data_IF_947668454959
#
_entry.id   IF_947668454959
#
_cell.length_a   1.000
_cell.length_b   1.000
_cell.length_c   1.000
_cell.angle_alpha   90.00
_cell.angle_beta   90.00
_cell.angle_gamma   90.00
#
_symmetry.space_group_name_H-M   'P 1'
#
loop_
_entity.id
_entity.type
_entity.pdbx_description
1 polymer ?
#
# COMPACT_ATOMS: atom_id res chain seq x y z
N UNK A 1 46.28 44.41 -5.49
CA UNK A 1 45.51 42.66 -6.05
C UNK A 1 46.05 41.85 -4.23
N UNK A 2 44.34 41.69 -4.27
CA UNK A 2 44.28 40.63 -3.44
C UNK A 2 42.61 40.69 -3.10
N UNK A 3 41.70 39.62 -3.74
CA UNK A 3 40.73 39.55 -3.72
C UNK A 3 40.03 38.34 -3.08
N UNK A 4 39.80 38.68 -1.82
CA UNK A 4 39.25 37.54 -1.02
C UNK A 4 37.55 36.89 -1.73
N UNK A 5 37.59 35.26 -2.29
CA UNK A 5 36.45 34.79 -2.43
C UNK A 5 35.62 34.39 -1.25
N UNK A 6 34.50 35.10 -1.03
CA UNK A 6 33.60 34.44 -0.08
C UNK A 6 32.96 33.01 -0.39
N UNK A 7 33.44 31.99 -0.28
CA UNK A 7 32.50 30.78 -0.48
C UNK A 7 31.39 30.67 0.01
N UNK A 8 29.96 30.81 -0.39
CA UNK A 8 28.63 30.88 0.20
C UNK A 8 28.76 29.09 0.01
N UNK A 9 28.85 28.90 1.35
CA UNK A 9 27.94 27.35 1.83
C UNK A 9 26.27 27.86 1.52
N UNK A 10 25.41 26.86 0.76
CA UNK A 10 24.44 26.93 0.83
C UNK A 10 23.50 26.35 1.82
N UNK A 11 22.10 26.09 1.62
CA UNK A 11 21.41 25.89 3.14
C UNK A 11 21.47 24.43 2.83
N UNK A 12 21.80 23.93 4.19
CA UNK A 12 22.35 22.28 5.10
C UNK A 12 20.62 21.86 4.78
N UNK A 13 20.31 20.71 4.24
CA UNK A 13 19.30 20.11 4.50
C UNK A 13 19.22 19.46 5.43
N UNK A 14 18.49 19.72 6.40
CA UNK A 14 18.25 18.97 7.72
C UNK A 14 18.63 17.11 7.57
N UNK A 15 19.87 16.90 7.46
CA UNK A 15 19.55 15.50 7.96
C UNK A 15 19.31 15.14 9.11
N UNK A 16 18.09 14.79 8.96
CA UNK A 16 17.25 13.69 10.14
C UNK A 16 17.68 12.76 10.38
N UNK A 17 18.33 12.43 12.11
CA UNK A 17 18.73 12.04 12.59
C UNK A 17 18.03 10.31 11.99
N UNK A 18 18.88 9.44 12.01
CA UNK A 18 17.87 7.93 12.40
C UNK A 18 17.76 7.71 13.43
N UNK A 19 16.38 7.59 13.24
CA UNK A 19 15.03 7.18 14.46
C UNK A 19 16.29 5.78 14.86
N UNK A 20 16.16 6.25 16.44
CA UNK A 20 16.75 5.10 17.16
C UNK A 20 15.90 3.78 17.51
N UNK A 21 16.50 2.62 17.94
CA UNK A 21 15.93 1.42 18.44
C UNK A 21 14.98 2.00 19.66
N UNK A 22 14.14 1.95 19.81
CA UNK A 22 13.06 1.97 21.56
C UNK A 22 13.59 1.04 22.37
N UNK A 23 14.13 1.31 23.45
CA UNK A 23 14.60 0.62 24.14
C UNK A 23 12.98 -0.56 24.65
N UNK A 24 12.91 -1.60 23.74
CA UNK A 24 12.15 -2.38 24.15
C UNK A 24 12.22 -2.96 25.46
N UNK A 25 11.41 -2.42 26.37
CA UNK A 25 11.42 -3.14 28.09
C UNK A 25 11.51 -4.53 28.30
N UNK A 26 10.96 -5.05 29.12
CA UNK A 26 10.91 -6.71 29.32
C UNK A 26 9.97 -7.80 28.26
N UNK A 27 9.13 -6.74 27.54
CA UNK A 27 8.20 -7.55 26.83
C UNK A 27 8.85 -7.84 25.44
N UNK A 28 8.88 -8.75 24.92
CA UNK A 28 9.14 -9.70 23.43
C UNK A 28 8.32 -9.21 22.85
N UNK A 29 8.56 -8.55 21.91
CA UNK A 29 8.11 -7.85 20.63
C UNK A 29 7.22 -8.78 19.65
N UNK A 30 8.00 -10.25 19.41
CA UNK A 30 7.18 -11.45 19.16
C UNK A 30 6.41 -12.30 19.58
N UNK A 31 6.19 -12.02 21.13
CA UNK A 31 5.30 -12.74 21.48
C UNK A 31 3.53 -12.50 21.18
N UNK A 32 3.05 -11.45 20.59
CA UNK A 32 2.03 -11.54 19.88
C UNK A 32 1.54 -10.49 18.73
N UNK A 33 0.85 -10.16 18.04
CA UNK A 33 0.68 -9.23 16.94
C UNK A 33 1.02 -7.95 17.68
N UNK A 34 0.21 -7.93 18.80
CA UNK A 34 -0.07 -6.62 19.61
C UNK A 34 1.25 -6.10 19.96
N UNK A 35 2.07 -6.57 19.96
CA UNK A 35 3.13 -6.25 20.70
C UNK A 35 4.02 -6.19 19.17
N UNK A 36 4.54 -6.90 18.28
CA UNK A 36 4.92 -6.88 17.25
C UNK A 36 5.04 -5.34 15.94
N UNK A 37 3.45 -5.38 16.77
CA UNK A 37 2.66 -4.08 15.80
C UNK A 37 3.26 -2.79 16.31
N UNK A 38 2.99 -2.45 18.00
CA UNK A 38 3.62 -1.84 18.42
C UNK A 38 4.85 -1.18 18.61
N UNK A 39 5.65 -2.77 18.15
CA UNK A 39 6.97 -2.16 17.78
C UNK A 39 7.66 -1.80 16.78
N UNK A 40 7.06 -2.31 15.22
CA UNK A 40 6.90 -2.18 14.30
C UNK A 40 6.49 -0.60 13.62
N UNK A 41 5.13 -0.46 14.21
CA UNK A 41 4.55 0.69 13.60
C UNK A 41 5.11 2.15 13.97
N UNK A 42 6.12 2.46 15.13
CA UNK A 42 6.95 3.89 14.93
C UNK A 42 7.94 4.12 14.07
N UNK A 43 8.52 3.31 13.29
CA UNK A 43 9.71 2.79 12.53
C UNK A 43 9.08 3.15 10.91
N UNK A 44 7.94 2.50 10.72
CA UNK A 44 6.83 2.69 9.56
C UNK A 44 6.21 4.11 9.58
N UNK A 45 5.43 4.90 10.64
CA UNK A 45 5.44 6.03 10.40
C UNK A 45 6.50 6.70 9.85
N UNK A 46 7.74 7.00 10.98
CA UNK A 46 8.92 7.36 10.51
C UNK A 46 9.08 7.46 9.02
N UNK A 47 9.16 6.35 8.75
CA UNK A 47 9.83 6.08 7.06
C UNK A 47 8.39 7.16 6.21
N UNK A 48 7.28 6.49 6.70
CA UNK A 48 6.30 7.22 5.11
C UNK A 48 5.51 8.24 5.67
N UNK A 49 5.96 8.79 7.05
CA UNK A 49 4.96 10.07 7.41
C UNK A 49 6.18 11.32 7.25
N UNK A 50 7.10 10.57 7.79
CA UNK A 50 7.93 11.91 8.51
C UNK A 50 8.40 12.99 7.17
N UNK A 51 8.65 14.20 7.00
CA UNK A 51 8.94 14.91 6.26
C UNK A 51 10.50 15.01 5.53
N UNK A 52 10.42 14.48 4.87
CA UNK A 52 11.98 13.95 4.13
C UNK A 52 12.12 14.46 3.12
N UNK A 53 13.06 14.94 2.45
CA UNK A 53 13.61 15.15 1.13
C UNK A 53 12.62 14.36 0.21
N UNK A 54 12.35 15.01 -1.17
CA UNK A 54 11.36 14.47 -2.03
C UNK A 54 11.82 13.17 -2.72
N UNK A 55 13.03 13.30 -2.17
CA UNK A 55 13.99 11.89 -3.32
C UNK A 55 14.41 10.79 -2.56
N UNK A 56 14.24 10.46 -1.24
CA UNK A 56 14.60 9.78 -0.27
C UNK A 56 13.99 9.62 1.20
N UNK A 57 13.43 8.10 1.32
CA UNK A 57 12.94 8.31 3.08
C UNK A 57 13.79 8.10 3.76
N UNK A 58 13.14 8.91 4.57
CA UNK A 58 13.86 8.79 5.80
C UNK A 58 14.67 7.47 6.53
N UNK A 59 15.92 7.12 7.25
CA UNK A 59 16.59 5.88 7.43
C UNK A 59 16.48 5.84 9.15
N UNK A 60 16.19 4.32 9.41
CA UNK A 60 16.06 3.76 10.47
C UNK A 60 17.44 3.67 11.03
N UNK A 61 17.52 3.92 12.28
CA UNK A 61 19.13 2.94 12.84
C UNK A 61 19.04 1.34 12.69
N UNK A 62 20.50 1.30 11.97
CA UNK A 62 20.82 -0.12 12.00
C UNK A 62 20.85 -1.19 12.80
N UNK A 63 20.73 -0.96 14.09
CA UNK A 63 20.16 -1.72 14.99
C UNK A 63 18.42 -2.20 15.48
N UNK A 64 17.75 -0.99 15.17
CA UNK A 64 16.25 -0.69 15.13
C UNK A 64 15.88 -1.95 13.90
N UNK A 65 16.90 -1.57 12.43
CA UNK A 65 16.32 -2.40 11.04
C UNK A 65 16.64 -3.89 11.73
N UNK A 66 17.62 -4.69 12.30
CA UNK A 66 18.07 -5.54 12.91
C UNK A 66 17.18 -6.13 13.91
N UNK A 67 16.92 -5.41 14.70
CA UNK A 67 15.85 -6.10 15.58
C UNK A 67 13.76 -6.00 15.10
N UNK A 68 13.62 -4.95 14.43
CA UNK A 68 12.20 -5.32 13.19
C UNK A 68 12.65 -6.87 12.91
N UNK A 69 13.66 -6.86 11.88
CA UNK A 69 14.21 -8.47 11.44
C UNK A 69 13.73 -9.38 12.28
N UNK A 70 14.34 -9.24 13.07
CA UNK A 70 14.80 -10.31 14.29
C UNK A 70 13.32 -10.72 15.06
N UNK A 71 12.56 -9.44 15.53
CA UNK A 71 11.26 -9.79 15.87
C UNK A 71 10.35 -10.55 14.96
N UNK A 72 10.13 -10.17 13.64
CA UNK A 72 9.58 -10.65 12.48
C UNK A 72 9.87 -12.08 12.44
N UNK A 73 10.90 -12.44 11.96
CA UNK A 73 11.37 -13.85 12.21
C UNK A 73 10.90 -14.64 13.21
N UNK A 74 11.17 -14.09 14.51
CA UNK A 74 10.69 -15.08 15.36
C UNK A 74 9.22 -15.26 15.99
N UNK A 75 8.28 -13.86 15.26
CA UNK A 75 7.21 -14.18 15.45
C UNK A 75 6.70 -14.63 14.57
N UNK A 76 7.42 -15.38 13.40
CA UNK A 76 6.86 -16.22 12.04
C UNK A 76 7.30 -17.48 12.56
N UNK A 77 8.48 -17.84 13.27
CA UNK A 77 9.11 -19.02 14.08
C UNK A 77 7.86 -19.85 14.77
N UNK A 78 7.51 -19.08 16.07
CA UNK A 78 6.68 -18.82 17.15
C UNK A 78 5.06 -19.73 16.28
N UNK A 79 4.68 -19.08 15.66
CA UNK A 79 3.65 -19.07 14.80
C UNK A 79 3.40 -20.50 13.94
N UNK A 80 4.58 -20.86 13.43
CA UNK A 80 4.91 -21.84 12.79
C UNK A 80 4.69 -23.51 13.62
N UNK A 81 5.57 -23.21 14.91
CA UNK A 81 5.81 -24.07 16.16
C UNK A 81 4.39 -23.98 16.59
N UNK A 82 3.80 -23.52 16.78
CA UNK A 82 2.29 -23.48 17.07
C UNK A 82 1.38 -24.31 16.43
N UNK A 83 0.98 -23.89 15.40
CA UNK A 83 0.32 -24.77 14.42
C UNK A 83 1.16 -26.01 13.88
N UNK A 84 2.27 -26.44 14.13
CA UNK A 84 2.62 -28.00 14.24
C UNK A 84 2.62 -28.84 15.27
N UNK A 85 2.90 -28.01 16.69
CA UNK A 85 2.27 -28.61 17.67
C UNK A 85 0.46 -29.03 18.31
N UNK A 86 -0.13 -28.42 17.65
CA UNK A 86 -1.57 -28.56 17.01
C UNK A 86 -2.04 -29.54 16.46
N UNK A 87 -1.26 -29.62 15.48
CA UNK A 87 -1.36 -31.06 14.79
C UNK A 87 -1.10 -32.34 14.90
N UNK A 88 -0.14 -32.16 15.94
CA UNK A 88 0.88 -33.39 16.60
C UNK A 88 -0.07 -34.10 17.50
N UNK A 89 -1.32 -33.74 17.74
CA UNK A 89 -2.02 -34.62 18.91
C UNK A 89 -3.16 -35.88 18.21
N UNK A 90 -2.26 -36.84 18.23
CA UNK A 90 -3.23 -37.73 18.18
C UNK A 90 -2.76 -39.08 19.01
N UNK A 91 -3.64 -38.89 20.23
CA UNK A 91 -4.19 -39.95 20.81
C UNK A 91 -4.20 -39.70 22.45
N UNK A 92 -5.65 -39.77 23.13
CA UNK A 92 -6.70 -40.26 23.95
C UNK A 92 -7.81 -40.59 23.61
N UNK A 93 -8.58 -41.72 23.62
CA UNK A 93 -9.92 -42.52 24.29
C UNK A 93 -9.82 -43.88 23.79
N UNK A 94 -9.77 -45.02 24.12
CA UNK A 94 -10.41 -46.01 23.38
C UNK A 94 -12.04 -46.41 24.44
N UNK A 95 -12.33 -46.32 24.36
CA UNK A 95 -13.78 -46.83 24.68
C UNK A 95 -15.05 -47.01 23.89
N UNK A 96 -14.96 -48.45 23.03
CA UNK A 96 -16.37 -48.79 22.54
C UNK A 96 -17.69 -48.67 22.87
N UNK A 97 -18.52 -49.24 21.43
CA UNK A 97 -19.89 -49.61 21.04
C UNK A 97 -20.77 -48.34 21.19
N UNK A 98 -21.46 -48.91 19.72
CA UNK A 98 -22.88 -49.12 19.46
C UNK A 98 -23.40 -47.19 19.29
N UNK A 99 -24.15 -46.83 18.26
CA UNK A 99 -25.11 -48.04 17.70
C UNK A 99 -25.63 -46.23 16.48
N UNK A 100 -25.60 -46.98 15.64
CA UNK A 100 -26.85 -46.37 14.45
C UNK A 100 -27.44 -44.81 14.16
N UNK A 101 -27.26 -43.97 13.40
CA UNK A 101 -28.67 -43.51 12.31
C UNK A 101 -28.82 -42.28 12.67
N UNK A 102 -28.47 -41.45 11.57
CA UNK A 102 -28.57 -40.02 11.83
C UNK A 102 -28.16 -38.72 10.43
N UNK A 103 -28.86 -38.98 9.51
CA UNK A 103 -28.88 -38.28 8.38
C UNK A 103 -29.51 -36.60 8.67
N UNK A 104 -28.24 -35.64 9.06
CA UNK A 104 -28.80 -34.11 8.82
C UNK A 104 -27.35 -33.76 8.31
N UNK A 105 -27.96 -32.67 8.01
CA UNK A 105 -27.04 -32.07 7.15
C UNK A 105 -27.08 -30.45 7.97
N UNK A 106 -25.97 -29.96 8.19
CA UNK A 106 -25.68 -28.56 8.60
C UNK A 106 -24.28 -28.31 8.39
N UNK A 107 -23.98 -27.84 6.95
CA UNK A 107 -23.40 -26.55 6.21
C UNK A 107 -22.96 -25.43 7.14
N UNK A 108 -22.70 -25.99 8.17
CA UNK A 108 -21.90 -24.00 8.76
C UNK A 108 -20.28 -24.37 8.23
N UNK A 109 -20.42 -23.36 7.28
CA UNK A 109 -19.30 -23.41 6.03
C UNK A 109 -18.50 -22.22 6.95
N UNK A 110 -17.29 -22.90 8.40
CA UNK A 110 -16.06 -22.64 8.71
C UNK A 110 -15.28 -22.94 7.81
N UNK A 111 -14.97 -22.25 7.03
CA UNK A 111 -13.27 -22.18 6.61
C UNK A 111 -12.76 -21.51 7.48
N UNK A 112 -11.89 -22.86 8.44
CA UNK A 112 -10.97 -22.40 9.29
C UNK A 112 -9.60 -22.18 8.37
N UNK A 113 -9.59 -21.20 7.34
CA UNK A 113 -8.69 -21.22 6.89
C UNK A 113 -7.13 -20.99 7.78
N UNK A 114 -6.31 -21.89 7.55
CA UNK A 114 -5.18 -22.38 8.01
C UNK A 114 -4.30 -21.01 8.01
N UNK A 115 -4.24 -20.91 9.23
CA UNK A 115 -3.78 -19.74 9.51
C UNK A 115 -2.68 -20.05 9.54
N UNK A 116 -2.25 -19.21 7.88
CA UNK A 116 -0.92 -19.23 7.41
C UNK A 116 -0.29 -18.16 8.14
N UNK A 117 0.78 -18.48 9.11
CA UNK A 117 1.44 -17.98 9.93
C UNK A 117 2.16 -16.65 9.22
N UNK A 118 1.70 -15.63 9.60
CA UNK A 118 1.94 -14.06 9.07
C UNK A 118 0.69 -13.35 7.94
N UNK A 119 -0.26 -14.02 7.91
CA UNK A 119 -1.82 -13.53 6.80
C UNK A 119 -2.07 -12.56 8.30
N UNK A 120 -2.15 -12.16 9.21
CA UNK A 120 -2.69 -11.69 10.26
C UNK A 120 -1.44 -10.14 9.98
N UNK A 121 -0.30 -10.29 10.67
CA UNK A 121 0.41 -8.97 9.89
C UNK A 121 0.36 -8.48 8.45
N UNK A 122 0.41 -9.58 7.84
CA UNK A 122 -0.38 -8.64 6.30
C UNK A 122 -1.30 -8.15 6.12
N UNK A 123 -2.73 -8.45 6.56
CA UNK A 123 -3.65 -7.40 7.18
C UNK A 123 -3.57 -6.14 7.70
N UNK A 124 -2.51 -6.49 8.92
CA UNK A 124 -2.25 -5.26 9.58
C UNK A 124 -1.42 -4.60 8.93
N UNK A 125 -0.80 -4.61 7.62
CA UNK A 125 -0.07 -3.85 6.79
C UNK A 125 -0.92 -3.07 5.73
N UNK A 126 -2.00 -3.94 5.58
CA UNK A 126 -3.09 -4.03 4.25
C UNK A 126 -3.81 -2.57 4.92
N UNK A 127 -4.40 -2.52 6.18
CA UNK A 127 -4.97 -1.83 6.91
C UNK A 127 -4.34 -0.26 7.06
N UNK A 128 -3.02 -0.82 7.31
CA UNK A 128 -2.15 0.68 7.77
C UNK A 128 -2.00 1.39 6.54
N UNK A 129 -2.18 0.93 5.47
CA UNK A 129 -1.70 1.25 3.60
C UNK A 129 -3.53 1.71 3.42
N UNK A 130 -4.04 1.05 3.75
CA UNK A 130 -5.80 2.11 3.75
C UNK A 130 -5.86 3.34 4.27
N UNK A 131 -5.67 3.01 5.75
CA UNK A 131 -5.61 4.20 6.49
C UNK A 131 -4.92 5.56 5.89
N UNK A 132 -3.83 5.12 5.89
CA UNK A 132 -2.36 5.83 5.27
C UNK A 132 -2.98 6.72 4.10
N UNK A 133 -3.50 5.87 3.09
CA UNK A 133 -3.91 6.58 1.65
C UNK A 133 -5.33 7.21 1.95
N UNK A 134 -5.95 7.10 2.60
CA UNK A 134 -7.29 7.92 2.83
C UNK A 134 -6.64 9.25 3.92
N UNK A 135 -6.02 9.47 5.01
CA UNK A 135 -5.39 10.35 5.19
C UNK A 135 -4.99 11.04 4.03
N UNK A 136 -3.76 10.59 3.12
CA UNK A 136 -3.76 11.20 2.01
C UNK A 136 -4.74 12.22 1.43
N UNK A 137 -5.26 11.41 1.39
CA UNK A 137 -6.55 12.06 0.20
C UNK A 137 -8.18 13.10 1.29
N UNK A 138 -7.86 12.99 2.27
CA UNK A 138 -8.14 13.77 3.08
C UNK A 138 -7.97 15.11 3.03
N UNK A 139 -6.07 15.08 2.97
CA UNK A 139 -5.20 15.90 3.12
C UNK A 139 -5.11 16.81 1.51
N UNK A 140 -5.44 16.51 1.05
CA UNK A 140 -5.51 17.09 -0.84
C UNK A 140 -6.70 18.03 -0.43
N UNK A 141 -5.98 19.33 -1.00
CA UNK A 141 -6.71 20.79 -1.81
C UNK A 141 -8.21 20.49 -2.21
N UNK A 142 -9.08 21.01 -2.04
CA UNK A 142 -9.95 21.41 -2.03
C UNK A 142 -10.29 22.01 -3.68
N UNK A 143 -9.09 22.50 -4.09
CA UNK A 143 -9.30 23.45 -5.20
C UNK A 143 -8.40 22.29 -6.19
N UNK A 144 -8.84 22.24 -7.49
CA UNK A 144 -8.62 21.80 -8.58
C UNK A 144 -6.95 22.18 -9.36
N UNK A 145 -6.87 23.70 -9.00
CA UNK A 145 -5.69 24.15 -10.05
C UNK A 145 -4.75 23.63 -8.92
N UNK A 146 -4.86 23.12 -7.63
CA UNK A 146 -3.65 22.80 -7.24
C UNK A 146 -3.53 21.32 -6.60
N UNK A 147 -3.92 20.78 -7.08
CA UNK A 147 -4.96 19.32 -6.99
C UNK A 147 -3.37 18.27 -7.41
N UNK A 148 -3.03 18.61 -8.84
CA UNK A 148 -2.33 17.61 -9.83
C UNK A 148 -0.76 18.24 -9.14
N UNK A 149 -0.59 19.39 -8.58
CA UNK A 149 0.81 20.24 -8.02
C UNK A 149 0.69 18.97 -6.76
N UNK A 150 -0.57 18.83 -5.94
CA UNK A 150 -0.01 17.94 -4.88
C UNK A 150 0.08 16.27 -5.12
N UNK A 151 -0.75 16.04 -5.94
CA UNK A 151 -1.05 14.44 -6.20
C UNK A 151 0.54 13.92 -6.58
N UNK A 152 1.71 14.52 -7.41
CA UNK A 152 2.63 14.38 -7.72
C UNK A 152 3.57 14.17 -6.53
N UNK A 153 3.76 14.90 -5.87
CA UNK A 153 4.99 15.34 -4.63
C UNK A 153 4.22 13.99 -3.79
N UNK A 154 2.98 14.07 -3.39
CA UNK A 154 2.42 13.24 -2.68
C UNK A 154 2.39 11.73 -2.50
N UNK A 155 2.52 11.28 -4.17
CA UNK A 155 2.48 9.90 -4.54
C UNK A 155 4.61 9.31 -4.87
N UNK A 156 4.85 10.35 -5.31
CA UNK A 156 6.81 10.54 -5.13
C UNK A 156 6.91 9.95 -3.52
N UNK A 157 6.38 10.93 -2.28
CA UNK A 157 6.93 10.20 -1.13
C UNK A 157 5.98 9.03 -1.03
N UNK A 158 5.04 9.35 -0.63
CA UNK A 158 4.25 7.44 -0.61
C UNK A 158 4.86 6.21 -1.05
N UNK A 159 5.31 6.64 -2.64
CA UNK A 159 6.02 5.34 -3.23
C UNK A 159 7.44 5.17 -2.58
N UNK A 160 8.07 6.28 -2.36
CA UNK A 160 9.56 6.15 -2.12
C UNK A 160 9.86 5.38 -0.11
N UNK A 161 8.54 6.15 0.71
CA UNK A 161 8.27 5.14 1.43
C UNK A 161 8.09 4.05 1.75
N UNK A 162 7.00 3.63 1.04
CA UNK A 162 6.16 2.01 0.55
C UNK A 162 7.28 1.49 0.39
N UNK A 163 8.49 1.56 -1.11
CA UNK A 163 9.91 1.04 -1.12
C UNK A 163 10.53 0.98 0.11
N UNK A 164 11.15 2.03 1.11
CA UNK A 164 11.72 1.41 2.12
C UNK A 164 11.14 0.48 2.96
N UNK A 165 10.15 0.60 3.82
CA UNK A 165 9.21 -0.11 4.32
C UNK A 165 9.13 -1.50 3.76
N UNK A 166 8.85 -1.90 2.14
CA UNK A 166 9.34 -3.39 1.65
C UNK A 166 10.75 -3.80 1.56
N UNK A 167 11.15 -3.04 1.75
CA UNK A 167 12.65 -3.61 2.22
C UNK A 167 13.24 -4.23 3.91
N UNK A 168 12.55 -3.30 4.16
CA UNK A 168 12.61 -3.25 5.79
C UNK A 168 11.62 -4.65 6.46
N UNK A 169 10.25 -5.14 5.12
CA UNK A 169 9.62 -6.36 5.63
C UNK A 169 9.89 -7.31 4.51
N UNK A 170 11.22 -7.27 4.05
CA UNK A 170 11.31 -8.12 2.75
C UNK A 170 11.02 -9.77 3.55
N UNK A 171 11.15 -9.88 4.51
CA UNK A 171 11.33 -11.54 5.43
C UNK A 171 9.45 -11.34 4.64
N UNK A 172 8.75 -10.85 5.11
CA UNK A 172 7.25 -10.71 4.67
C UNK A 172 6.81 -11.57 3.73
N UNK A 173 8.15 -10.96 2.22
CA UNK A 173 7.38 -10.95 0.92
C UNK A 173 8.09 -12.52 0.89
N UNK A 174 9.38 -13.03 1.70
CA UNK A 174 9.83 -14.30 1.36
C UNK A 174 8.73 -14.98 2.04
N UNK A 175 8.33 -14.72 3.32
CA UNK A 175 7.86 -16.04 3.90
C UNK A 175 6.77 -16.49 4.04
N UNK A 176 5.61 -15.53 3.77
CA UNK A 176 4.67 -15.48 3.82
C UNK A 176 3.88 -15.32 2.13
N UNK A 177 3.99 -14.40 1.59
CA UNK A 177 3.90 -13.49 0.34
C UNK A 177 3.99 -14.91 -0.74
N UNK A 178 5.48 -15.18 -0.82
CA UNK A 178 5.99 -16.27 -1.90
C UNK A 178 4.69 -17.53 -1.31
N UNK A 179 4.20 -17.63 -0.35
CA UNK A 179 4.17 -18.89 0.08
C UNK A 179 2.49 -18.69 -0.39
N UNK A 180 1.93 -17.38 -0.37
CA UNK A 180 0.19 -17.78 -0.48
C UNK A 180 0.39 -17.60 -1.63
N UNK A 181 0.81 -16.94 -2.61
CA UNK A 181 1.12 -17.12 -4.03
C UNK A 181 2.00 -18.13 -4.39
N UNK A 182 2.90 -19.20 -4.14
CA UNK A 182 3.07 -20.25 -4.86
C UNK A 182 1.87 -21.31 -4.48
N UNK A 183 1.09 -21.14 -3.83
CA UNK A 183 0.19 -22.05 -3.06
C UNK A 183 -1.10 -21.94 -4.42
N UNK A 184 -1.45 -20.34 -5.06
CA UNK A 184 -2.71 -19.98 -5.74
C UNK A 184 -1.67 -20.02 -7.41
N UNK A 185 -0.76 -19.84 -7.58
CA UNK A 185 0.29 -19.45 -9.26
C UNK A 185 1.35 -20.63 -9.11
N UNK A 186 1.45 -21.52 -9.82
CA UNK A 186 2.44 -22.52 -9.58
C UNK A 186 3.47 -21.78 -10.17
N UNK A 187 4.67 -20.96 -10.41
CA UNK A 187 6.30 -20.96 -10.75
C UNK A 187 6.09 -20.92 -12.47
N UNK A 188 5.65 -19.31 -13.48
CA UNK A 188 6.74 -19.64 -14.11
C UNK A 188 7.47 -17.78 -14.37
N UNK A 189 8.35 -17.94 -14.92
CA UNK A 189 9.27 -16.04 -15.69
C UNK A 189 9.50 -14.82 -15.26
N UNK A 190 10.30 -14.60 -14.60
CA UNK A 190 10.25 -13.85 -13.27
C UNK A 190 11.20 -12.29 -13.47
N UNK A 191 11.33 -12.07 -14.20
CA UNK A 191 11.86 -11.19 -14.47
C UNK A 191 11.46 -10.24 -15.39
N UNK A 192 11.62 -10.02 -16.83
CA UNK A 192 10.74 -9.26 -17.76
C UNK A 192 9.32 -8.70 -17.17
N UNK A 193 8.17 -9.65 -16.53
CA UNK A 193 7.28 -10.05 -16.33
C UNK A 193 7.20 -9.45 -15.11
N UNK A 194 7.94 -9.37 -14.16
CA UNK A 194 8.07 -8.14 -12.98
C UNK A 194 7.62 -7.12 -12.93
N UNK A 195 7.71 -6.06 -13.80
CA UNK A 195 7.30 -5.23 -13.67
C UNK A 195 5.84 -5.14 -14.37
N UNK A 196 5.47 -5.61 -15.77
CA UNK A 196 4.21 -5.83 -15.93
C UNK A 196 3.36 -6.60 -14.85
N UNK A 197 3.75 -7.60 -14.23
CA UNK A 197 3.20 -8.54 -13.19
C UNK A 197 2.96 -7.40 -11.87
N UNK A 198 4.11 -6.67 -11.64
CA UNK A 198 3.86 -5.45 -10.43
C UNK A 198 2.49 -4.47 -10.43
N UNK A 199 2.11 -4.22 -12.10
CA UNK A 199 1.25 -3.83 -12.55
C UNK A 199 0.06 -3.92 -12.49
N UNK A 200 -0.07 -5.46 -12.83
CA UNK A 200 -0.98 -6.35 -12.85
C UNK A 200 -1.70 -6.26 -11.39
N UNK A 201 -0.60 -7.18 -10.53
CA UNK A 201 -1.01 -6.89 -8.93
C UNK A 201 -1.41 -5.70 -8.50
N UNK A 202 -1.06 -4.68 -8.60
CA UNK A 202 -1.48 -3.59 -8.16
C UNK A 202 -3.16 -3.35 -8.48
N UNK A 203 -3.21 -3.99 -10.10
CA UNK A 203 -4.38 -4.14 -10.59
C UNK A 203 -5.50 -4.86 -9.81
N UNK A 204 -4.91 -5.73 -9.21
CA UNK A 204 -5.81 -6.86 -8.95
C UNK A 204 -7.05 -6.50 -7.98
N UNK A 205 -7.90 -7.50 -7.58
CA UNK A 205 -9.05 -7.70 -6.96
C UNK A 205 -7.95 -7.67 -5.31
N UNK A 206 -8.58 -7.18 -5.00
CA UNK A 206 -8.40 -7.13 -2.80
C UNK A 206 -8.15 -8.27 -2.14
N UNK A 207 -8.79 -9.29 -2.59
CA UNK A 207 -8.80 -10.27 -2.04
C UNK A 207 -7.47 -11.38 -2.46
N UNK A 208 -6.60 -10.88 -3.14
CA UNK A 208 -5.07 -11.42 -3.65
C UNK A 208 -4.11 -10.84 -2.95
N UNK A 209 -3.31 -12.26 -2.41
CA UNK A 209 -1.82 -11.77 -1.43
C UNK A 209 -1.45 -10.85 -2.67
N UNK A 210 -0.63 -9.74 -2.51
CA UNK A 210 0.61 -9.33 -3.07
C UNK A 210 1.78 -9.30 -2.58
N UNK A 211 3.00 -8.85 -3.44
CA UNK A 211 4.38 -7.81 -2.32
C UNK A 211 3.68 -6.99 -2.10
N UNK A 212 4.35 -6.75 -0.74
CA UNK A 212 3.94 -5.18 -0.02
C UNK A 212 3.92 -4.09 -0.56
N UNK A 213 4.91 -3.87 -1.76
CA UNK A 213 5.26 -2.71 -2.48
C UNK A 213 3.90 -2.36 -3.57
N UNK A 214 3.55 -3.68 -4.18
CA UNK A 214 2.22 -3.63 -4.48
C UNK A 214 1.20 -3.05 -3.86
N UNK A 215 1.09 -3.73 -2.57
CA UNK A 215 -0.57 -3.59 -1.62
C UNK A 215 -0.21 -2.23 -1.70
N UNK A 216 0.89 -1.73 -1.52
CA UNK A 216 0.51 0.05 -1.37
C UNK A 216 0.14 0.46 -2.20
N UNK A 217 0.95 0.29 -3.57
CA UNK A 217 0.36 1.23 -4.80
C UNK A 217 -1.02 1.00 -5.01
N UNK A 218 -1.77 -0.40 -4.68
CA UNK A 218 -2.64 -1.15 -4.73
C UNK A 218 -3.91 -0.23 -3.86
N UNK A 219 -3.50 0.34 -2.50
CA UNK A 219 -4.07 0.78 -1.50
C UNK A 219 -4.14 2.63 -1.57
N UNK A 220 -2.88 3.12 -2.54
CA UNK A 220 -3.10 4.39 -2.81
C UNK A 220 -4.00 4.89 -4.24
N UNK A 221 -4.11 3.63 -4.90
CA UNK A 221 -4.80 3.22 -6.14
C UNK A 221 -6.35 3.44 -5.90
N UNK A 222 -6.86 2.66 -4.84
CA UNK A 222 -8.45 2.41 -4.41
C UNK A 222 -8.95 3.26 -3.40
N UNK A 223 -8.32 4.08 -2.80
CA UNK A 223 -8.13 4.76 -1.56
C UNK A 223 -8.18 6.26 -2.12
N UNK A 224 -7.18 6.93 -2.44
CA UNK A 224 -6.90 7.84 -3.20
C UNK A 224 -7.25 8.31 -4.37
N UNK A 225 -6.65 7.70 -5.26
CA UNK A 225 -7.10 7.75 -6.90
C UNK A 225 -8.19 7.48 -7.14
N UNK A 226 -8.66 6.50 -7.16
CA UNK A 226 -10.30 6.25 -7.54
C UNK A 226 -11.78 6.87 -6.99
N UNK A 227 -11.36 7.65 -5.79
CA UNK A 227 -12.42 8.75 -5.28
C UNK A 227 -12.22 10.00 -6.03
N UNK A 228 -10.81 10.32 -6.64
CA UNK A 228 -10.62 11.42 -7.24
C UNK A 228 -11.37 11.74 -9.19
N UNK A 229 -11.05 10.26 -9.24
CA UNK A 229 -11.59 9.67 -10.55
C UNK A 229 -13.13 9.25 -10.25
N UNK A 230 -14.13 9.46 -9.30
CA UNK A 230 -15.34 8.97 -9.13
C UNK A 230 -16.08 10.21 -9.79
N UNK A 231 -16.91 10.33 -10.51
CA UNK A 231 -17.83 11.54 -10.36
C UNK A 231 -18.47 11.85 -9.39
N UNK A 232 -18.74 12.98 -8.77
CA UNK A 232 -19.71 13.48 -7.91
C UNK A 232 -20.91 12.94 -7.82
N UNK A 233 -21.07 11.94 -7.15
CA UNK A 233 -22.85 11.86 -6.43
C UNK A 233 -23.04 12.87 -6.26
N UNK A 234 -24.54 13.31 -7.32
CA UNK A 234 -25.41 14.36 -6.45
C UNK A 234 -26.32 13.05 -6.29
N UNK A 235 -26.50 13.81 -5.09
CA UNK A 235 -27.51 13.01 -4.32
C UNK A 235 -28.74 13.63 -4.61
N UNK A 236 -30.13 13.18 -5.06
CA UNK A 236 -30.95 12.99 -5.76
C UNK A 236 -31.68 12.71 -6.89
N UNK A 237 -30.45 12.66 -7.89
CA UNK A 237 -31.00 12.42 -9.13
C UNK A 237 -31.35 10.88 -9.57
N UNK A 238 -32.66 10.01 -9.17
CA UNK A 238 -33.33 8.88 -9.51
C UNK A 238 -32.53 8.79 -11.11
N UNK A 239 -31.86 7.58 -11.79
CA UNK A 239 -31.75 7.25 -13.22
C UNK A 239 -33.05 7.23 -13.52
N UNK A 240 -33.24 8.32 -14.67
CA UNK A 240 -34.57 7.73 -15.30
C UNK A 240 -33.49 7.36 -16.92
N UNK A 241 -33.81 6.37 -17.17
CA UNK A 241 -33.07 5.80 -18.70
C UNK A 241 -34.24 6.62 -19.63
N UNK A 242 -33.73 7.40 -20.70
CA UNK A 242 -34.42 7.98 -21.66
C UNK A 242 -33.40 8.06 -22.77
N UNK A 243 -33.56 7.90 -23.77
CA UNK A 243 -33.24 7.28 -25.43
C UNK A 243 -32.55 8.49 -26.57
N UNK A 244 -31.49 8.13 -27.35
CA UNK A 244 -31.05 8.73 -28.44
C UNK A 244 -31.33 9.98 -28.51
N UNK A 245 -30.18 11.03 -28.61
CA UNK A 245 -30.06 11.85 -29.30
C UNK A 245 -29.00 11.88 -29.77
N UNK A 246 -28.74 12.17 -31.10
CA UNK A 246 -27.23 12.73 -31.67
C UNK A 246 -27.05 14.08 -31.17
N UNK A 247 -25.69 14.88 -31.19
CA UNK A 247 -25.12 15.97 -31.40
C UNK A 247 -24.25 16.69 -30.25
N UNK A 248 -23.55 16.30 -29.88
CA UNK A 248 -22.63 18.06 -29.41
C UNK A 248 -22.55 17.64 -27.99
N UNK A 249 -21.25 17.56 -27.16
CA UNK A 249 -20.81 17.84 -25.85
C UNK A 249 -21.31 16.64 -25.07
N UNK A 250 -20.40 15.93 -24.56
CA UNK A 250 -20.71 14.82 -23.49
C UNK A 250 -20.87 15.72 -22.30
N UNK A 251 -21.61 15.58 -21.90
CA UNK A 251 -21.96 16.20 -20.28
C UNK A 251 -22.09 15.21 -18.95
N UNK A 252 -20.83 14.23 -19.37
CA UNK A 252 -20.62 13.28 -18.46
C UNK A 252 -20.01 14.29 -17.14
N UNK A 253 -20.73 13.76 -16.01
CA UNK A 253 -19.88 14.61 -14.74
C UNK A 253 -18.54 14.27 -14.94
N UNK A 254 -17.44 14.92 -15.37
CA UNK A 254 -16.26 14.86 -15.08
C UNK A 254 -15.95 14.56 -13.43
N UNK A 255 -15.17 14.11 -13.52
CA UNK A 255 -14.32 13.57 -12.05
C UNK A 255 -13.53 14.61 -11.66
N UNK A 256 -13.22 15.22 -10.34
CA UNK A 256 -12.36 15.71 -10.55
C UNK A 256 -10.97 15.71 -10.85
N UNK A 257 -10.40 14.70 -10.79
CA UNK A 257 -8.70 14.73 -11.96
C UNK A 257 -9.07 15.09 -13.16
N UNK A 258 -10.28 14.94 -13.38
CA UNK A 258 -10.53 15.35 -15.37
C UNK A 258 -10.80 16.77 -15.64
N UNK A 259 -11.46 17.48 -14.34
CA UNK A 259 -11.30 19.04 -13.68
C UNK A 259 -10.10 19.46 -13.51
N UNK A 260 -9.80 19.13 -13.23
CA UNK A 260 -8.01 19.61 -12.70
C UNK A 260 -6.92 19.29 -13.86
N UNK A 261 -7.31 18.28 -14.52
CA UNK A 261 -6.25 18.08 -15.70
C UNK A 261 -6.83 19.13 -16.66
N UNK A 262 -7.76 19.28 -16.94
CA UNK A 262 -8.23 20.08 -17.83
C UNK A 262 -8.22 21.79 -17.76
N UNK A 263 -7.74 22.21 -16.32
CA UNK A 263 -8.29 23.58 -16.20
C UNK A 263 -6.34 23.88 -15.95
N UNK A 264 -5.73 22.96 -15.66
CA UNK A 264 -3.99 22.89 -16.24
C UNK A 264 -3.28 23.33 -17.63
N UNK A 265 -4.23 22.66 -18.23
CA UNK A 265 -4.22 22.72 -20.09
C UNK A 265 -4.34 24.09 -20.41
N UNK A 266 -5.72 24.79 -19.46
CA UNK A 266 -6.35 25.71 -19.54
C UNK A 266 -5.68 27.16 -19.38
N UNK A 267 -4.95 27.02 -18.11
CA UNK A 267 -4.41 28.01 -17.26
C UNK A 267 -3.76 28.95 -17.92
N UNK A 268 -3.60 30.46 -18.44
CA UNK A 268 -2.47 30.54 -19.29
C UNK A 268 -1.28 30.87 -19.01
N UNK A 269 -1.12 31.10 -16.72
CA UNK A 269 -0.56 31.34 -16.56
C UNK A 269 0.93 30.63 -16.31
N UNK A 270 0.46 29.05 -16.29
CA UNK A 270 1.44 28.36 -15.63
C UNK A 270 2.61 28.27 -17.38
N UNK A 271 3.62 27.95 -17.18
CA UNK A 271 4.26 27.84 -18.29
C UNK A 271 4.95 26.51 -18.89
N UNK A 272 4.63 26.58 -20.86
CA UNK A 272 5.02 25.18 -21.17
C UNK A 272 5.68 24.34 -20.39
N UNK A 273 6.67 24.53 -20.08
CA UNK A 273 8.03 23.53 -19.51
C UNK A 273 7.15 22.95 -18.17
N UNK A 274 6.54 23.51 -17.25
CA UNK A 274 6.28 23.25 -16.40
C UNK A 274 4.57 22.47 -16.39
N UNK A 275 3.55 22.63 -17.42
CA UNK A 275 2.65 22.48 -17.63
C UNK A 275 2.98 20.64 -18.07
N UNK A 276 3.94 20.47 -18.98
CA UNK A 276 4.54 19.57 -19.74
C UNK A 276 5.04 18.40 -18.49
N UNK A 277 5.86 18.83 -17.24
CA UNK A 277 6.12 18.34 -16.49
C UNK A 277 4.82 17.80 -15.21
N UNK A 278 4.22 18.27 -14.96
CA UNK A 278 2.82 17.93 -14.62
C UNK A 278 2.31 16.93 -15.61
N UNK A 279 2.05 16.87 -16.52
CA UNK A 279 1.78 15.99 -17.36
C UNK A 279 1.94 14.50 -17.16
N UNK A 280 3.47 14.57 -17.42
CA UNK A 280 3.97 13.91 -17.41
C UNK A 280 4.36 13.09 -15.80
N UNK A 281 4.56 14.30 -14.95
CA UNK A 281 4.65 13.03 -13.73
C UNK A 281 2.98 12.37 -13.20
N UNK A 282 2.05 13.19 -13.68
CA UNK A 282 0.91 12.99 -13.28
C UNK A 282 1.04 11.35 -14.28
N UNK A 283 0.84 11.39 -15.38
CA UNK A 283 0.78 10.12 -16.33
C UNK A 283 1.73 9.22 -15.56
N UNK A 284 3.21 9.33 -15.21
CA UNK A 284 4.25 8.23 -14.26
C UNK A 284 3.28 7.69 -13.11
N UNK A 285 2.66 8.41 -12.50
CA UNK A 285 1.68 8.31 -10.96
C UNK A 285 0.91 7.10 -11.63
N UNK A 286 -0.14 7.58 -12.31
CA UNK A 286 -1.14 7.01 -13.04
C UNK A 286 -0.91 5.07 -13.44
N UNK A 287 0.07 6.08 -14.40
CA UNK A 287 0.82 4.16 -14.76
C UNK A 287 1.63 3.16 -13.72
N UNK A 288 1.99 3.81 -12.66
CA UNK A 288 2.40 3.38 -11.48
C UNK A 288 1.43 2.45 -10.75
N UNK A 289 0.42 3.28 -10.79
CA UNK A 289 -0.88 2.49 -10.32
C UNK A 289 -1.96 1.86 -10.65
N UNK A 290 -1.25 1.53 -12.21
CA UNK A 290 -1.95 0.43 -13.38
C UNK A 290 -3.37 1.28 -13.30
N UNK A 291 -3.65 2.58 -13.74
CA UNK A 291 -4.65 3.08 -14.15
C UNK A 291 -4.63 2.66 -15.45
N UNK A 292 -5.51 2.26 -16.21
CA UNK A 292 -5.43 1.75 -17.48
C UNK A 292 -5.48 3.26 -18.71
N UNK A 293 -4.23 2.78 -19.33
CA UNK A 293 -4.70 4.09 -20.80
C UNK A 293 -5.57 4.92 -21.71
N UNK A 294 -6.50 3.63 -21.50
CA UNK A 294 -7.80 4.15 -21.75
C UNK A 294 -8.73 4.79 -20.89
N UNK A 295 -8.68 4.99 -19.82
CA UNK A 295 -9.72 5.79 -19.11
C UNK A 295 -9.68 6.82 -19.72
N UNK A 296 -11.19 7.29 -19.57
CA UNK A 296 -11.05 9.11 -20.23
C UNK A 296 -10.75 9.72 -18.96
N UNK A 297 -9.90 10.69 -18.89
CA UNK A 297 -9.52 11.76 -18.30
C UNK A 297 -9.71 12.78 -19.13
#
# INVERSE_FOLDING_TARGET
MSSDKGKQTGPTAALLLPMPNPSAGSANPSASLAALWGYILPALNHIVRSPTSVNEAPTIDISYHMGIHTAIYNYFTAQSEAATNARASPHNIECTADCTGGVDRDASTGTATKQASGADLYEHLDKYYTDLARELLLGAPKDDATLIQYIIPCFKRYSIGAHAVNRLLDYVNRHYVKRAVDEENGSKLAELLALAEQRAEVASMLDRVVPLGALALRRFRTEFIKPLMAAPKVEGQEYRPEATSTGDKSYLPKSRLAHAVREILEVQDITLEERRNLGTGLAATLRAVSVRDGHPL
#
